data_IF_728215159902
#
_entry.id   IF_728215159902
#
_cell.length_a   1.000
_cell.length_b   1.000
_cell.length_c   1.000
_cell.angle_alpha   90.00
_cell.angle_beta   90.00
_cell.angle_gamma   90.00
#
_symmetry.space_group_name_H-M   'P 1'
#
loop_
_entity.id
_entity.type
_entity.pdbx_description
1 polymer ?
#
# COMPACT_ATOMS: atom_id res chain seq x y z
N UNK A 1 -6.11 2.54 -21.33
CA UNK A 1 -5.23 1.65 -20.62
C UNK A 1 -5.15 2.03 -19.39
N UNK A 2 -5.60 0.82 -18.04
CA UNK A 2 -5.39 1.42 -17.09
C UNK A 2 -4.25 1.21 -16.39
N UNK A 3 -4.10 1.05 -15.25
CA UNK A 3 -2.54 0.86 -14.74
C UNK A 3 -3.07 0.28 -13.05
N UNK A 4 -2.54 -0.59 -12.88
CA UNK A 4 -2.35 -1.68 -11.67
C UNK A 4 -1.31 -1.78 -11.14
N UNK A 5 -1.55 -1.17 -9.63
CA UNK A 5 -0.18 -1.44 -8.92
C UNK A 5 -0.66 -2.88 -7.90
N UNK A 6 -0.04 -3.61 -7.85
CA UNK A 6 0.04 -5.05 -7.43
C UNK A 6 0.96 -4.80 -6.39
N UNK A 7 0.54 -4.74 -4.85
CA UNK A 7 1.49 -4.70 -3.61
C UNK A 7 1.77 -5.84 -3.07
N UNK A 8 3.10 -7.01 -2.79
CA UNK A 8 2.99 -7.80 -2.26
C UNK A 8 3.66 -7.52 -0.74
N UNK A 9 3.66 -8.31 0.41
CA UNK A 9 3.73 -8.24 1.76
C UNK A 9 4.18 -9.27 2.78
N UNK A 10 4.41 -9.88 1.58
CA UNK A 10 4.88 -11.88 2.35
C UNK A 10 5.85 -11.72 2.64
N UNK A 11 6.61 -12.00 4.34
CA UNK A 11 7.92 -12.49 4.21
C UNK A 11 8.83 -14.14 3.46
N UNK A 12 7.43 -15.08 2.82
CA UNK A 12 7.99 -15.89 1.93
C UNK A 12 7.87 -15.32 0.68
N UNK A 13 7.73 -13.96 -0.02
CA UNK A 13 7.65 -13.42 -0.93
C UNK A 13 6.84 -13.99 -1.91
N UNK A 14 7.41 -14.82 -3.50
CA UNK A 14 6.23 -15.81 -4.07
C UNK A 14 5.80 -17.08 -3.78
N UNK A 15 6.17 -17.41 -2.27
CA UNK A 15 5.95 -18.80 -2.10
C UNK A 15 5.23 -18.42 -1.02
N UNK A 16 4.58 -17.15 -0.52
CA UNK A 16 3.57 -16.88 0.42
C UNK A 16 1.99 -16.87 -0.68
N UNK A 17 0.98 -17.35 0.48
CA UNK A 17 0.22 -17.66 0.07
C UNK A 17 -0.84 -16.93 -0.81
N UNK A 18 -0.50 -15.39 0.64
CA UNK A 18 -1.38 -14.12 -0.24
C UNK A 18 -1.11 -13.63 -1.63
N UNK A 19 0.63 -13.81 -1.70
CA UNK A 19 1.34 -13.27 -2.59
C UNK A 19 0.43 -14.20 -4.22
N UNK A 20 0.83 -15.23 -4.09
CA UNK A 20 0.46 -16.59 -5.06
C UNK A 20 -1.06 -16.61 -5.63
N UNK A 21 -1.83 -15.91 -4.55
CA UNK A 21 -3.33 -15.31 -5.07
C UNK A 21 -3.60 -14.52 -5.91
N UNK A 22 -3.03 -13.13 -5.40
CA UNK A 22 -2.37 -11.69 -6.04
C UNK A 22 -1.78 -11.93 -7.22
N UNK A 23 -0.75 -13.31 -7.78
CA UNK A 23 -0.05 -13.06 -8.19
C UNK A 23 -1.07 -13.56 -9.55
N UNK A 24 -2.03 -14.95 -9.04
CA UNK A 24 -2.51 -15.58 -10.31
C UNK A 24 -3.29 -14.59 -10.80
N UNK A 25 -4.19 -13.77 -9.77
CA UNK A 25 -4.95 -12.19 -10.56
C UNK A 25 -5.01 -11.90 -11.29
N UNK A 26 -3.38 -11.18 -10.89
CA UNK A 26 -3.05 -10.23 -11.85
C UNK A 26 -2.47 -10.56 -13.12
N UNK A 27 -1.98 -12.05 -13.16
CA UNK A 27 -1.78 -12.71 -14.41
C UNK A 27 -2.68 -13.08 -15.37
N UNK A 28 -4.13 -12.93 -14.79
CA UNK A 28 -5.71 -13.46 -15.35
C UNK A 28 -5.70 -12.00 -15.69
N UNK A 29 -5.91 -11.03 -14.80
CA UNK A 29 -5.78 -9.52 -15.61
C UNK A 29 -5.84 -9.30 -16.61
N UNK A 30 -3.78 -9.37 -16.78
CA UNK A 30 -2.91 -9.08 -17.84
C UNK A 30 -3.55 -9.89 -19.42
N UNK A 31 -3.69 -11.31 -18.82
CA UNK A 31 -4.40 -11.84 -19.99
C UNK A 31 -5.71 -11.44 -21.22
N UNK A 32 -6.58 -10.82 -20.02
CA UNK A 32 -7.31 -10.15 -20.51
C UNK A 32 -7.57 -8.33 -21.08
N UNK A 33 -6.40 -8.43 -20.31
CA UNK A 33 -6.11 -6.27 -21.03
C UNK A 33 -4.17 -6.34 -20.84
N UNK A 34 -4.18 -6.91 -21.90
CA UNK A 34 -2.47 -6.96 -22.43
C UNK A 34 -1.82 -5.64 -22.38
N UNK A 35 -2.62 -4.68 -23.10
CA UNK A 35 -2.25 -2.88 -22.75
C UNK A 35 -2.07 -2.69 -21.49
N UNK A 36 -2.75 -2.96 -20.26
CA UNK A 36 -2.78 -2.54 -19.29
C UNK A 36 -1.38 -2.40 -18.47
N UNK A 37 -1.20 -1.51 -17.86
CA UNK A 37 0.11 -1.24 -17.23
C UNK A 37 0.41 -1.43 -15.77
N UNK A 38 1.10 -2.87 -15.33
CA UNK A 38 1.50 -3.51 -14.26
C UNK A 38 2.45 -3.04 -13.44
N UNK A 39 2.44 -2.35 -12.32
CA UNK A 39 3.64 -2.36 -11.37
C UNK A 39 3.47 -2.65 -10.47
N UNK A 40 4.67 -3.73 -10.47
CA UNK A 40 4.54 -4.49 -8.34
C UNK A 40 5.42 -3.80 -7.93
N UNK A 41 5.06 -3.56 -6.68
CA UNK A 41 5.77 -3.38 -5.29
C UNK A 41 5.92 -4.47 -4.61
N UNK A 42 7.28 -5.40 -4.23
CA UNK A 42 7.64 -6.30 -3.25
C UNK A 42 8.01 -5.62 -1.98
N UNK A 43 6.90 -5.26 -1.18
CA UNK A 43 7.38 -4.69 0.49
C UNK A 43 8.19 -5.49 1.36
N UNK A 44 8.97 -6.91 0.78
CA UNK A 44 10.19 -7.92 1.31
C UNK A 44 11.13 -7.57 0.74
N UNK A 45 11.57 -7.33 -0.68
CA UNK A 45 12.64 -6.73 -1.29
C UNK A 45 12.88 -5.52 -1.20
N UNK A 46 11.56 -4.51 -1.37
CA UNK A 46 11.92 -3.53 -1.16
C UNK A 46 11.23 -2.50 -0.04
N UNK A 47 11.81 -2.79 0.89
CA UNK A 47 10.88 -2.38 2.46
C UNK A 47 11.42 -0.83 2.37
N UNK A 48 10.33 -0.47 3.03
CA UNK A 48 9.59 1.03 3.40
C UNK A 48 10.69 1.06 4.71
N UNK A 49 11.43 2.02 5.00
CA UNK A 49 11.82 2.75 5.96
C UNK A 49 10.81 2.48 7.23
N UNK A 50 11.16 2.59 8.48
CA UNK A 50 9.89 3.47 9.63
C UNK A 50 10.38 4.56 9.37
N UNK A 51 8.88 5.09 9.80
CA UNK A 51 8.70 6.51 9.92
C UNK A 51 9.74 6.71 11.43
N UNK A 52 10.22 8.16 11.00
CA UNK A 52 11.17 8.89 11.25
C UNK A 52 10.54 10.77 11.44
N UNK A 53 11.24 10.93 13.08
CA UNK A 53 10.79 13.01 13.01
C UNK A 53 11.10 13.64 11.76
N UNK A 54 12.51 13.52 11.16
CA UNK A 54 12.74 13.80 9.52
C UNK A 54 11.97 13.29 8.62
N UNK A 55 11.54 12.45 8.21
CA UNK A 55 10.22 11.99 7.84
C UNK A 55 9.22 12.88 8.05
N UNK A 56 8.72 12.71 8.90
CA UNK A 56 7.51 13.73 9.34
C UNK A 56 7.65 15.22 8.97
N UNK A 57 9.08 15.46 9.33
CA UNK A 57 8.78 17.06 9.18
C UNK A 57 9.24 17.10 7.53
N UNK A 58 9.61 16.37 7.11
CA UNK A 58 9.83 16.74 5.68
C UNK A 58 8.78 16.59 4.49
N UNK A 59 7.41 15.47 5.46
CA UNK A 59 6.18 15.34 4.37
C UNK A 59 5.15 16.06 4.68
N UNK A 60 5.42 16.83 6.41
CA UNK A 60 4.19 18.11 6.38
C UNK A 60 4.72 19.34 5.66
N UNK A 61 6.24 19.84 5.61
CA UNK A 61 6.69 20.79 5.01
C UNK A 61 6.15 20.79 3.21
N UNK A 62 5.20 21.71 3.50
CA UNK A 62 4.69 22.36 1.72
C UNK A 62 6.16 22.35 1.01
N UNK A 63 6.15 21.48 -1.00
CA UNK A 63 6.95 20.87 -1.43
C UNK A 63 7.83 22.03 -2.04
N UNK A 64 7.07 23.48 -2.03
CA UNK A 64 7.87 24.74 -2.42
C UNK A 64 8.45 25.18 -1.34
N UNK A 65 8.57 24.83 -0.35
CA UNK A 65 9.27 25.48 1.06
C UNK A 65 9.82 23.94 1.44
N UNK A 66 10.71 22.80 0.85
CA UNK A 66 11.26 22.37 1.14
C UNK A 66 13.01 22.58 1.40
N UNK A 67 13.45 22.11 2.12
CA UNK A 67 14.79 22.23 1.65
C UNK A 67 15.39 21.02 1.23
N UNK A 68 16.77 21.29 0.48
CA UNK A 68 17.01 20.38 -0.25
C UNK A 68 16.92 18.89 0.55
N UNK A 69 17.91 18.59 1.60
CA UNK A 69 17.39 17.76 2.43
C UNK A 69 16.53 17.44 2.46
N UNK A 70 15.22 18.18 2.89
CA UNK A 70 13.80 17.38 2.70
C UNK A 70 13.02 16.92 1.77
N UNK A 71 13.77 17.44 0.61
CA UNK A 71 12.71 17.03 -0.55
C UNK A 71 13.93 15.73 -1.08
N UNK A 72 15.04 14.94 -0.44
CA UNK A 72 15.83 13.64 -0.58
C UNK A 72 14.92 12.74 0.32
N UNK A 73 14.71 13.66 1.47
CA UNK A 73 14.16 12.64 2.88
C UNK A 73 12.73 12.06 2.19
N UNK A 74 11.81 13.23 1.45
CA UNK A 74 10.06 13.04 1.14
C UNK A 74 10.46 12.41 -0.59
N UNK A 75 11.77 11.76 -1.18
CA UNK A 75 11.91 11.75 -2.17
C UNK A 75 10.96 9.99 -2.50
N UNK A 76 11.28 8.86 -1.57
CA UNK A 76 10.55 7.55 -1.52
C UNK A 76 9.02 7.80 -1.07
N UNK A 77 8.70 9.02 -0.27
CA UNK A 77 7.35 8.79 -0.08
C UNK A 77 6.49 9.48 -1.32
N UNK A 78 7.02 10.35 -1.98
CA UNK A 78 6.44 10.72 -3.34
C UNK A 78 6.41 10.36 -4.35
N UNK A 79 7.26 9.12 -4.37
CA UNK A 79 7.10 7.66 -5.79
C UNK A 79 6.31 6.95 -4.81
N UNK A 80 6.21 6.46 -4.11
CA UNK A 80 5.08 5.45 -3.33
C UNK A 80 3.42 6.05 -3.58
N UNK A 81 3.60 7.45 -3.64
CA UNK A 81 2.18 8.23 -3.22
C UNK A 81 1.87 8.39 -5.26
N UNK A 82 3.13 8.28 -6.01
CA UNK A 82 2.70 8.70 -7.08
C UNK A 82 2.19 7.15 -7.45
N UNK A 83 2.74 5.93 -7.53
CA UNK A 83 2.64 4.95 -7.30
C UNK A 83 0.99 4.70 -7.85
N UNK A 84 0.46 4.94 -6.06
CA UNK A 84 -0.92 4.43 -6.06
C UNK A 84 -1.82 5.57 -6.43
N UNK A 85 -1.06 6.74 -6.60
CA UNK A 85 -2.15 7.75 -7.32
C UNK A 85 -2.59 7.64 -8.66
N UNK A 86 -1.37 7.33 -9.58
CA UNK A 86 -1.43 7.00 -10.72
C UNK A 86 -2.49 5.62 -11.22
N UNK A 87 -2.43 4.80 -9.79
CA UNK A 87 -3.27 3.17 -10.10
C UNK A 87 -4.59 3.70 -9.83
N UNK A 88 -5.38 2.49 -11.51
CA UNK A 88 -6.87 2.27 -11.42
C UNK A 88 -7.37 1.22 -10.23
N UNK A 89 -6.43 0.58 -10.25
CA UNK A 89 -6.60 -0.91 -9.54
C UNK A 89 -5.78 -1.11 -8.93
N UNK A 90 -5.99 -1.40 -7.40
CA UNK A 90 -4.78 -1.91 -6.48
C UNK A 90 -5.30 -3.51 -6.39
N UNK A 91 -4.29 -4.14 -6.31
CA UNK A 91 -4.03 -5.88 -6.36
C UNK A 91 -3.18 -5.99 -4.75
N UNK A 92 -3.80 -6.27 -3.47
CA UNK A 92 -2.63 -6.64 -2.31
C UNK A 92 -2.34 -8.20 -2.03
N UNK A 93 -1.85 -8.18 -1.77
CA UNK A 93 -1.24 -10.08 -1.30
C UNK A 93 -0.82 -9.59 0.14
N UNK A 94 -1.64 -9.65 1.18
CA UNK A 94 -1.75 -9.54 2.60
C UNK A 94 -1.93 -10.79 3.03
N UNK A 95 -0.38 -11.41 3.66
CA UNK A 95 -0.39 -12.23 4.72
C UNK A 95 -1.09 -11.69 5.96
N UNK A 96 -1.76 -12.50 7.13
CA UNK A 96 -2.02 -12.03 8.43
C UNK A 96 -0.68 -12.66 9.47
N UNK A 97 0.37 -11.86 10.16
CA UNK A 97 1.08 -12.23 11.02
C UNK A 97 0.41 -11.42 12.58
N UNK A 98 0.88 -12.11 13.14
CA UNK A 98 0.49 -11.77 14.30
C UNK A 98 -1.01 -11.03 14.66
N UNK A 99 -2.35 -11.49 14.07
CA UNK A 99 -3.11 -10.62 14.02
C UNK A 99 -3.17 -9.46 13.43
N UNK A 100 -2.26 -9.31 12.33
CA UNK A 100 -2.43 -8.19 12.16
C UNK A 100 -1.77 -8.28 10.06
N UNK A 101 -1.73 -6.88 9.68
CA UNK A 101 -0.98 -7.03 8.62
C UNK A 101 0.57 -6.50 8.84
N UNK A 102 1.35 -7.04 7.87
CA UNK A 102 3.06 -7.18 7.75
C UNK A 102 3.35 -5.84 8.53
N UNK A 103 4.34 -5.96 9.38
CA UNK A 103 5.02 -4.79 9.63
C UNK A 103 5.67 -3.44 8.24
N UNK A 104 5.95 -4.17 6.98
CA UNK A 104 6.14 -3.26 6.10
C UNK A 104 5.35 -3.08 5.20
N UNK A 105 3.88 -3.44 5.09
CA UNK A 105 2.58 -2.94 4.87
C UNK A 105 2.66 -1.39 5.56
N UNK A 106 2.45 -1.53 7.03
CA UNK A 106 2.02 -0.61 7.86
C UNK A 106 2.94 -0.03 7.26
N UNK A 107 4.30 0.09 7.29
CA UNK A 107 5.44 1.25 6.96
C UNK A 107 5.20 2.07 5.84
N UNK A 108 4.25 1.64 4.21
CA UNK A 108 4.01 1.69 3.31
C UNK A 108 2.82 2.23 3.37
N UNK A 109 1.81 2.32 4.35
CA UNK A 109 1.19 3.00 5.02
C UNK A 109 1.16 4.23 5.13
N UNK A 110 2.11 4.15 6.43
CA UNK A 110 3.11 5.51 6.87
C UNK A 110 3.11 6.70 6.24
N UNK A 111 3.72 6.19 4.89
CA UNK A 111 4.61 7.06 3.58
C UNK A 111 3.23 7.51 2.84
N UNK A 112 2.29 6.67 2.38
CA UNK A 112 1.43 7.27 1.63
C UNK A 112 0.36 8.24 2.07
N UNK A 113 0.20 7.93 3.81
CA UNK A 113 -0.75 8.53 4.34
C UNK A 113 -0.32 10.14 4.43
N UNK A 114 -0.54 10.90 3.51
CA UNK A 114 -0.16 12.38 3.98
C UNK A 114 -1.25 13.67 3.45
N UNK A 115 -1.68 14.72 4.69
CA UNK A 115 -2.72 15.66 4.42
C UNK A 115 -2.08 16.10 3.58
N UNK A 116 -3.62 16.99 2.96
CA UNK A 116 -3.03 17.78 1.84
C UNK A 116 -2.35 17.06 0.39
N UNK A 117 -2.01 15.60 0.26
CA UNK A 117 -1.95 15.56 -0.53
C UNK A 117 -2.76 14.07 -1.18
N UNK A 118 -2.96 13.33 -0.31
CA UNK A 118 -3.34 11.26 -0.34
C UNK A 118 -4.88 11.51 0.61
N UNK A 119 -4.90 12.92 1.61
CA UNK A 119 -6.23 12.91 2.25
C UNK A 119 -6.07 14.03 2.53
N UNK A 120 -7.37 14.81 3.54
CA UNK A 120 -7.42 16.57 3.90
C UNK A 120 -8.57 16.38 5.10
N UNK A 121 -8.45 17.25 6.14
CA UNK A 121 -9.15 17.29 7.30
C UNK A 121 -10.53 18.29 6.82
N UNK A 122 -11.68 17.85 6.80
CA UNK A 122 -12.90 18.84 7.21
C UNK A 122 -13.69 18.84 8.53
N UNK A 123 -14.62 19.42 8.40
CA UNK A 123 -15.30 19.71 9.34
C UNK A 123 -15.88 18.31 10.12
N UNK A 124 -16.12 17.50 8.90
CA UNK A 124 -16.72 16.13 9.43
C UNK A 124 -15.64 14.89 9.15
N UNK A 125 -14.47 15.42 9.56
CA UNK A 125 -13.40 14.64 9.74
C UNK A 125 -12.41 14.43 8.37
N UNK A 126 -11.44 13.40 8.61
CA UNK A 126 -10.54 13.17 7.14
C UNK A 126 -11.58 12.68 6.10
N UNK A 127 -10.78 12.76 5.12
CA UNK A 127 -11.61 12.63 3.70
C UNK A 127 -10.08 12.66 2.74
N UNK A 128 -10.42 11.57 1.98
CA UNK A 128 -9.52 10.53 1.12
C UNK A 128 -9.57 11.76 -0.01
N UNK A 129 -8.70 12.01 -0.86
CA UNK A 129 -8.41 12.40 -2.01
C UNK A 129 -7.77 11.66 -3.18
N UNK A 130 -7.68 10.59 -2.69
CA UNK A 130 -7.51 9.03 -4.57
C UNK A 130 -8.88 8.69 -4.29
N UNK A 131 -9.70 9.54 -5.31
CA UNK A 131 -10.77 9.06 -6.41
C UNK A 131 -10.72 8.19 -7.32
N UNK A 132 -12.22 7.78 -7.36
CA UNK A 132 -12.68 6.34 -8.31
C UNK A 132 -11.33 5.59 -8.40
N UNK A 133 -10.74 4.63 -7.69
CA UNK A 133 -9.94 3.87 -7.47
C UNK A 133 -10.58 2.52 -7.41
N UNK A 134 -10.32 1.41 -7.56
CA UNK A 134 -10.48 0.02 -6.93
C UNK A 134 -9.85 -0.86 -6.23
N UNK A 135 -10.14 -1.79 -5.75
CA UNK A 135 -8.91 -2.40 -4.58
C UNK A 135 -9.45 -3.76 -4.42
N UNK A 136 -8.54 -4.62 -4.51
CA UNK A 136 -8.77 -6.04 -4.71
C UNK A 136 -7.63 -6.66 -3.40
N UNK A 137 -7.83 -7.30 -2.29
CA UNK A 137 -7.35 -7.83 -1.31
C UNK A 137 -7.42 -9.52 -0.95
N UNK A 138 -5.87 -9.52 -1.08
CA UNK A 138 -6.06 -11.08 -1.27
C UNK A 138 -5.46 -11.88 0.38
N UNK A 139 -5.88 -11.76 1.36
CA UNK A 139 -5.62 -12.09 2.79
C UNK A 139 -5.87 -13.18 2.82
N UNK A 140 -4.33 -13.88 3.88
CA UNK A 140 -4.24 -15.00 4.13
C UNK A 140 -4.07 -15.39 5.14
N UNK A 141 -4.66 -16.03 5.95
CA UNK A 141 -4.18 -16.79 7.32
C UNK A 141 -4.54 -17.92 7.79
N UNK A 142 -3.75 -18.38 8.75
CA UNK A 142 -2.78 -20.31 8.96
C UNK A 142 -4.35 -20.40 9.55
N UNK A 143 -5.54 -19.86 10.13
CA UNK A 143 -6.28 -20.36 11.06
C UNK A 143 -7.54 -20.08 10.36
N UNK A 144 -8.94 -20.47 10.94
CA UNK A 144 -10.16 -20.28 10.83
C UNK A 144 -10.60 -19.25 11.53
N UNK A 145 -11.24 -18.01 10.73
CA UNK A 145 -11.43 -16.94 11.52
C UNK A 145 -13.14 -16.49 11.39
N UNK A 146 -14.04 -16.87 12.09
CA UNK A 146 -15.54 -16.29 11.78
C UNK A 146 -16.25 -15.87 13.32
N UNK A 147 -17.88 -16.04 13.01
CA UNK A 147 -17.93 -15.36 14.30
C UNK A 147 -18.13 -16.01 15.82
N UNK A 148 -17.25 -17.05 16.07
CA UNK A 148 -17.37 -18.24 17.27
C UNK A 148 -16.08 -17.77 17.88
N UNK A 149 -14.85 -17.16 16.86
CA UNK A 149 -13.82 -17.20 17.25
C UNK A 149 -13.41 -15.57 17.79
N UNK A 150 -13.22 -15.67 19.51
CA UNK A 150 -12.69 -13.98 19.70
C UNK A 150 -11.38 -13.66 19.39
N UNK A 151 -10.60 -14.28 18.29
CA UNK A 151 -9.53 -13.76 17.16
C UNK A 151 -9.66 -13.12 15.91
N UNK A 152 -11.12 -13.40 15.74
CA UNK A 152 -12.03 -12.67 14.82
C UNK A 152 -12.15 -11.24 14.75
N UNK A 153 -12.09 -10.55 15.42
CA UNK A 153 -11.95 -9.30 15.61
C UNK A 153 -10.49 -8.25 14.93
N UNK A 154 -9.53 -9.16 14.85
CA UNK A 154 -8.04 -9.00 14.25
C UNK A 154 -8.02 -9.31 12.93
N UNK A 155 -9.00 -7.94 11.88
CA UNK A 155 -8.55 -8.37 10.13
C UNK A 155 -9.14 -6.70 10.17
#
# INVERSE_FOLDING_TARGET
>A
MAKVLHITSSLFQENGQSSQLADSFVASWKDKNPNDEIIHRDLVSEPVPHLSLEHFQAHNTPIENRSEKQREIAELSDLLIEEISSADLLVLGIPMYNFNIPSNLHTYFDFIARAGVTFRYTENGPEGLLRNKKAVAFISRGGVYGDDNPQSNYL
#
